data_IF_071640320707
#
_entry.id   IF_071640320707
#
_cell.length_a   1.000
_cell.length_b   1.000
_cell.length_c   1.000
_cell.angle_alpha   90.00
_cell.angle_beta   90.00
_cell.angle_gamma   90.00
#
_symmetry.space_group_name_H-M   'P 1'
#
loop_
_entity.id
_entity.type
_entity.pdbx_description
1 polymer ?
#
# COMPACT_ATOMS: atom_id res chain seq x y z
N UNK A 1 -21.26 12.83 15.98
CA UNK A 1 -19.97 12.77 15.45
C UNK A 1 -18.80 12.82 16.54
N UNK A 2 -18.55 11.30 16.36
CA UNK A 2 -17.55 10.93 17.10
C UNK A 2 -17.30 9.62 16.65
N UNK A 3 -15.69 9.33 16.06
CA UNK A 3 -15.67 7.98 16.34
C UNK A 3 -16.21 6.95 15.06
N UNK A 4 -15.37 7.16 13.87
CA UNK A 4 -15.38 6.13 12.49
C UNK A 4 -13.90 5.16 13.15
N UNK A 5 -14.44 4.85 14.74
CA UNK A 5 -13.37 3.67 14.74
C UNK A 5 -14.19 2.44 14.35
N UNK A 6 -13.41 1.16 14.62
CA UNK A 6 -14.25 0.03 14.55
C UNK A 6 -14.60 -0.34 12.97
N UNK A 7 -13.86 -0.55 11.84
CA UNK A 7 -13.52 -1.66 11.08
C UNK A 7 -12.05 -2.33 10.51
N UNK A 8 -11.53 -3.71 11.37
CA UNK A 8 -10.64 -4.01 11.02
C UNK A 8 -9.14 -3.47 12.02
N UNK A 9 -9.52 -3.98 13.17
CA UNK A 9 -8.04 -4.74 14.32
C UNK A 9 -8.85 -6.17 14.28
N UNK A 10 -7.62 -6.45 13.10
CA UNK A 10 -7.55 -8.15 13.45
C UNK A 10 -6.30 -8.91 12.65
N UNK A 11 -5.13 -8.48 12.70
CA UNK A 11 -4.15 -9.66 12.34
C UNK A 11 -3.36 -9.48 12.95
N UNK A 12 -3.46 -10.36 14.29
CA UNK A 12 -2.76 -11.20 15.84
C UNK A 12 -1.67 -12.06 14.75
N UNK A 13 -0.84 -11.57 15.11
CA UNK A 13 0.34 -12.15 15.10
C UNK A 13 0.07 -13.28 14.75
N UNK A 14 0.91 -13.91 13.53
CA UNK A 14 1.65 -14.91 13.32
C UNK A 14 2.84 -15.05 13.28
N UNK A 15 4.10 -15.43 14.01
CA UNK A 15 4.97 -14.92 14.12
C UNK A 15 5.92 -16.43 13.72
N UNK A 16 6.74 -16.50 12.61
CA UNK A 16 7.39 -17.93 11.93
C UNK A 16 6.60 -18.22 10.67
N UNK A 17 6.84 -17.71 9.36
CA UNK A 17 7.87 -18.08 8.15
C UNK A 17 7.99 -17.23 7.13
N UNK A 18 9.23 -17.00 6.67
CA UNK A 18 9.77 -16.38 5.62
C UNK A 18 8.92 -16.17 3.97
N UNK A 19 8.56 -14.21 3.71
CA UNK A 19 8.67 -14.44 2.93
C UNK A 19 6.99 -13.96 2.66
N UNK A 20 7.00 -12.31 2.09
CA UNK A 20 5.82 -11.56 1.71
C UNK A 20 4.88 -11.01 2.20
N UNK A 21 5.13 -9.98 2.79
CA UNK A 21 4.08 -8.90 3.40
C UNK A 21 2.70 -8.88 2.74
N UNK A 22 1.87 -9.79 3.29
CA UNK A 22 0.23 -10.29 2.75
C UNK A 22 -0.41 -8.89 3.19
N UNK A 23 -1.11 -8.30 2.16
CA UNK A 23 -1.99 -6.86 2.54
C UNK A 23 -2.81 -7.08 3.92
N UNK A 24 -3.10 -6.33 4.62
CA UNK A 24 -2.57 -5.36 4.81
C UNK A 24 -1.14 -4.83 5.45
N UNK A 25 0.05 -3.85 4.80
CA UNK A 25 0.97 -3.65 5.03
C UNK A 25 1.02 -3.05 7.09
N UNK A 26 1.77 -3.57 7.57
CA UNK A 26 1.20 -3.10 8.77
C UNK A 26 1.72 -1.68 9.33
N UNK A 27 3.23 -1.64 8.67
CA UNK A 27 4.30 -0.57 8.87
C UNK A 27 4.34 0.09 7.33
N UNK A 28 4.56 1.14 7.43
CA UNK A 28 4.68 1.76 6.14
C UNK A 28 6.22 2.53 6.27
N UNK A 29 6.97 1.66 5.46
CA UNK A 29 8.86 2.41 5.72
C UNK A 29 8.84 3.60 4.73
N UNK A 30 8.88 4.39 4.69
CA UNK A 30 9.63 5.93 3.73
C UNK A 30 10.85 4.90 3.24
N UNK A 31 11.19 5.74 2.16
CA UNK A 31 12.20 5.13 0.89
C UNK A 31 12.10 3.95 0.41
N UNK A 32 10.98 2.96 1.17
CA UNK A 32 11.05 1.66 0.68
C UNK A 32 9.31 1.51 -0.18
N UNK A 33 8.16 2.16 0.31
CA UNK A 33 6.54 1.87 0.32
C UNK A 33 6.21 3.69 -0.23
N UNK A 34 6.90 4.57 -0.05
CA UNK A 34 7.26 5.75 -0.26
C UNK A 34 7.90 6.95 0.11
N UNK A 35 7.72 8.02 -0.52
CA UNK A 35 8.89 8.88 0.23
C UNK A 35 8.01 10.19 -0.35
N UNK A 36 8.45 11.79 0.21
CA UNK A 36 8.07 12.57 0.26
C UNK A 36 8.82 13.45 -0.84
N UNK A 37 7.98 13.84 -1.58
CA UNK A 37 8.89 14.91 -2.69
C UNK A 37 7.73 15.78 -2.88
N UNK A 38 8.52 17.10 -2.58
CA UNK A 38 7.50 18.20 -2.73
C UNK A 38 6.34 18.63 -1.43
N UNK A 39 6.22 18.15 -0.27
CA UNK A 39 5.33 18.10 0.67
C UNK A 39 4.19 16.91 -0.14
N UNK A 40 4.32 16.47 -0.95
CA UNK A 40 3.34 14.91 -1.69
C UNK A 40 3.60 14.00 -1.29
N UNK A 41 3.15 12.64 -0.49
CA UNK A 41 3.66 11.84 -0.38
C UNK A 41 3.14 10.63 -1.76
N UNK A 42 4.50 10.20 -2.29
CA UNK A 42 4.57 9.39 -3.61
C UNK A 42 4.47 7.85 -3.22
N UNK A 43 3.68 7.53 -3.73
CA UNK A 43 4.14 5.71 -3.74
C UNK A 43 4.78 4.74 -4.38
N UNK A 44 5.60 4.17 -3.93
CA UNK A 44 6.69 3.43 -4.86
C UNK A 44 5.81 2.63 -5.56
N UNK A 45 6.47 1.98 -6.48
CA UNK A 45 6.09 0.35 -6.80
C UNK A 45 5.98 -0.65 -5.97
N UNK A 46 7.11 -0.78 -4.85
CA UNK A 46 6.96 -1.57 -4.01
C UNK A 46 5.56 -2.03 -2.70
N UNK A 47 4.90 -0.38 -2.97
CA UNK A 47 3.89 -0.32 -2.41
C UNK A 47 2.49 -1.28 -3.14
N UNK A 48 2.62 -0.55 -4.48
CA UNK A 48 2.15 -1.52 -5.57
C UNK A 48 1.71 -2.84 -5.24
N UNK A 49 2.90 -3.41 -5.31
CA UNK A 49 3.24 -4.87 -5.57
C UNK A 49 3.03 -5.15 -4.35
N UNK A 50 2.80 -4.84 -2.64
CA UNK A 50 2.75 -5.19 -1.77
C UNK A 50 1.21 -5.37 -1.57
N UNK A 51 0.48 -4.08 -2.47
CA UNK A 51 -1.04 -4.11 -2.49
C UNK A 51 -1.83 -5.32 -3.23
N UNK A 52 -1.09 -5.75 -4.14
CA UNK A 52 -1.36 -6.69 -5.18
C UNK A 52 -2.20 -6.65 -6.41
N UNK A 53 -2.67 -4.99 -6.19
CA UNK A 53 -3.60 -4.54 -7.04
C UNK A 53 -3.28 -3.47 -7.38
N UNK A 54 -3.82 -2.95 -9.29
CA UNK A 54 -4.04 -1.86 -9.57
C UNK A 54 -5.26 -1.36 -9.27
N UNK A 55 -4.72 0.60 -8.51
CA UNK A 55 -5.67 1.33 -7.81
C UNK A 55 -6.58 1.75 -8.83
N UNK A 56 -6.64 2.03 -9.94
CA UNK A 56 -6.98 2.88 -11.12
C UNK A 56 -6.71 4.22 -10.67
N UNK A 57 -5.66 5.21 -10.01
CA UNK A 57 -5.55 6.41 -10.00
C UNK A 57 -4.64 7.09 -11.11
N UNK A 58 -3.73 6.03 -11.75
CA UNK A 58 -2.91 6.70 -12.69
C UNK A 58 -1.96 7.13 -12.44
N UNK A 59 -1.36 6.38 -11.34
CA UNK A 59 0.14 6.39 -10.41
C UNK A 59 1.48 6.40 -11.15
N UNK A 60 2.27 7.35 -11.38
CA UNK A 60 3.67 7.30 -11.79
C UNK A 60 4.65 5.93 -12.05
N UNK A 61 4.15 5.38 -10.92
CA UNK A 61 5.05 4.28 -10.50
C UNK A 61 3.72 2.82 -10.61
N UNK A 62 3.24 2.94 -11.19
CA UNK A 62 2.03 1.85 -11.86
C UNK A 62 3.32 0.74 -11.86
N UNK A 63 3.03 -0.55 -11.38
CA UNK A 63 3.86 -1.82 -11.82
C UNK A 63 2.92 -2.42 -12.62
N UNK A 64 1.94 -2.41 -12.77
CA UNK A 64 0.19 -2.73 -13.11
C UNK A 64 0.06 -2.10 -14.62
N UNK A 65 1.14 -1.41 -15.03
CA UNK A 65 1.05 -0.69 -16.15
C UNK A 65 -0.50 0.13 -16.72
N UNK A 66 -1.53 0.82 -15.81
CA UNK A 66 -2.30 1.18 -15.63
C UNK A 66 -3.65 0.47 -16.33
N UNK A 67 -3.53 -0.61 -15.99
CA UNK A 67 -4.63 -2.14 -16.15
C UNK A 67 -5.99 -1.87 -16.12
N UNK A 68 -6.12 -0.84 -14.43
CA UNK A 68 -7.55 -0.56 -14.18
C UNK A 68 -8.02 1.14 -14.06
N UNK A 69 -7.20 1.87 -14.91
CA UNK A 69 -7.24 2.91 -15.31
C UNK A 69 -8.17 3.37 -16.45
N UNK A 70 -9.55 3.68 -16.52
CA UNK A 70 -10.36 4.43 -17.26
C UNK A 70 -9.81 5.06 -18.05
N UNK A 71 -9.73 5.03 -19.58
CA UNK A 71 -9.31 5.93 -20.94
C UNK A 71 -10.19 6.99 -21.20
#
# INVERSE_FOLDING_TARGET
MPEYADKQAAVTAMPDEAASPAWPIAELQENLHFYMENGFMVFTEAYHLARGRCCGNACRHCPYEHINVSK
#
